data_IF_382372412721
#
_entry.id   IF_382372412721
#
_cell.length_a   1.000
_cell.length_b   1.000
_cell.length_c   1.000
_cell.angle_alpha   90.00
_cell.angle_beta   90.00
_cell.angle_gamma   90.00
#
_symmetry.space_group_name_H-M   'P 1'
#
loop_
_entity.id
_entity.type
_entity.pdbx_description
1 polymer ?
#
# COMPACT_ATOMS: atom_id res chain seq x y z
N UNK A 1 -25.26 4.56 77.44
CA UNK A 1 -25.67 5.05 76.61
C UNK A 1 -24.11 4.63 75.24
N UNK A 2 -24.67 4.75 74.45
CA UNK A 2 -23.92 4.24 73.55
C UNK A 2 -23.27 5.86 72.92
N UNK A 3 -21.71 5.90 72.69
CA UNK A 3 -21.04 6.69 72.15
C UNK A 3 -20.72 6.66 71.46
N UNK A 4 -21.80 7.28 70.28
CA UNK A 4 -21.47 7.14 68.30
C UNK A 4 -20.83 8.06 68.92
N UNK A 5 -19.06 8.08 68.16
CA UNK A 5 -18.70 8.95 68.01
C UNK A 5 -18.53 8.76 66.79
N UNK A 6 -19.40 9.91 65.72
CA UNK A 6 -19.70 9.88 64.18
C UNK A 6 -17.81 9.93 63.66
N UNK A 7 -17.73 10.83 63.93
CA UNK A 7 -15.87 11.19 63.62
C UNK A 7 -15.30 9.32 63.32
N UNK A 8 -15.25 8.64 64.24
CA UNK A 8 -14.60 7.78 64.28
C UNK A 8 -15.75 6.61 63.51
N UNK A 9 -16.82 6.68 62.89
CA UNK A 9 -17.33 5.64 62.36
C UNK A 9 -17.04 5.86 60.27
N UNK A 10 -16.59 7.69 60.55
CA UNK A 10 -16.29 8.65 59.07
C UNK A 10 -15.01 8.19 58.99
N UNK A 11 -13.68 7.81 60.08
CA UNK A 11 -12.62 7.53 59.89
C UNK A 11 -12.56 5.89 59.33
N UNK A 12 -13.06 5.00 60.08
CA UNK A 12 -13.48 3.50 59.67
C UNK A 12 -14.00 3.52 58.09
N UNK A 13 -14.54 4.39 57.62
CA UNK A 13 -15.73 4.26 56.57
C UNK A 13 -14.48 4.08 55.26
N UNK A 14 -13.58 5.37 55.62
CA UNK A 14 -12.77 6.01 55.11
C UNK A 14 -11.28 5.23 54.53
N UNK A 15 -11.35 4.36 56.07
CA UNK A 15 -10.16 3.38 55.64
C UNK A 15 -10.50 2.03 55.26
N UNK A 16 -11.90 1.30 54.95
CA UNK A 16 -12.37 0.80 54.72
C UNK A 16 -12.16 0.74 53.10
N UNK A 17 -12.61 1.72 52.78
CA UNK A 17 -12.24 2.22 51.50
C UNK A 17 -11.07 1.98 50.45
N UNK A 18 -10.35 2.96 51.62
CA UNK A 18 -8.92 2.52 50.65
C UNK A 18 -8.45 1.72 50.53
N UNK A 19 -8.57 0.65 51.52
CA UNK A 19 -7.90 -0.69 51.41
C UNK A 19 -8.86 -1.40 50.80
N UNK A 20 -9.74 -1.53 50.43
CA UNK A 20 -10.49 -1.96 49.06
C UNK A 20 -9.76 -1.55 47.79
N UNK A 21 -9.95 -0.20 47.70
CA UNK A 21 -9.31 0.19 46.44
C UNK A 21 -7.82 -0.16 46.19
N UNK A 22 -6.75 -0.17 47.66
CA UNK A 22 -5.71 -0.81 47.15
C UNK A 22 -6.12 -2.43 47.10
N UNK A 23 -6.40 -3.28 47.94
CA UNK A 23 -6.32 -3.90 46.77
C UNK A 23 -6.73 -4.59 45.82
N UNK A 24 -7.76 -3.70 44.87
CA UNK A 24 -8.40 -4.01 43.84
C UNK A 24 -7.08 -3.02 43.04
N UNK A 25 -6.15 -2.47 43.35
CA UNK A 25 -4.83 -1.72 42.48
C UNK A 25 -3.83 -3.14 42.25
N UNK A 26 -3.69 -3.25 44.07
CA UNK A 26 -2.73 -4.56 43.33
C UNK A 26 -3.05 -5.75 43.01
N UNK A 27 -4.16 -6.04 42.53
CA UNK A 27 -4.61 -6.80 41.85
C UNK A 27 -4.51 -6.71 40.42
N UNK A 28 -5.00 -5.28 39.79
CA UNK A 28 -4.68 -5.05 38.73
C UNK A 28 -3.42 -5.05 38.27
N UNK A 29 -2.30 -4.31 39.37
CA UNK A 29 -0.96 -4.42 38.95
C UNK A 29 -0.23 -6.12 38.75
N UNK A 30 -1.09 -7.16 39.14
CA UNK A 30 -0.15 -8.50 39.26
C UNK A 30 -0.82 -8.81 37.78
N UNK A 31 -2.15 -8.51 37.39
CA UNK A 31 -2.60 -8.51 36.12
C UNK A 31 -1.99 -8.47 35.30
N UNK A 32 -1.24 -6.72 34.97
CA UNK A 32 -0.42 -6.35 33.98
C UNK A 32 1.26 -6.76 34.22
N UNK A 33 1.38 -7.08 35.30
CA UNK A 33 2.87 -8.01 35.09
C UNK A 33 2.82 -9.24 34.45
N UNK A 34 1.65 -9.74 34.40
CA UNK A 34 1.72 -11.33 34.02
C UNK A 34 1.66 -11.34 32.53
N UNK A 35 0.66 -9.67 31.77
CA UNK A 35 0.52 -9.78 30.57
C UNK A 35 1.89 -9.32 30.07
N UNK A 36 2.35 -8.64 30.57
CA UNK A 36 3.94 -7.82 30.44
C UNK A 36 4.57 -8.98 30.32
N UNK A 37 4.99 -9.81 30.80
CA UNK A 37 5.41 -11.29 30.84
C UNK A 37 4.95 -12.34 29.52
N UNK A 38 4.07 -12.28 29.15
CA UNK A 38 3.15 -12.61 27.83
C UNK A 38 3.75 -12.19 26.59
N UNK A 39 3.47 -10.91 26.82
CA UNK A 39 4.40 -9.90 25.59
C UNK A 39 5.54 -9.68 25.42
N UNK A 40 6.45 -9.99 26.59
CA UNK A 40 7.68 -10.08 26.23
C UNK A 40 8.34 -11.58 26.04
N UNK A 41 7.60 -12.47 25.87
CA UNK A 41 7.47 -13.96 25.39
C UNK A 41 7.90 -13.87 24.46
N UNK A 42 6.11 -12.99 23.78
CA UNK A 42 5.86 -13.26 21.92
C UNK A 42 7.12 -12.60 21.44
N UNK A 43 7.55 -11.74 21.92
CA UNK A 43 8.52 -10.68 21.38
C UNK A 43 9.60 -11.35 21.33
N UNK A 44 10.23 -12.26 22.11
CA UNK A 44 11.35 -13.25 21.99
C UNK A 44 11.15 -14.23 20.33
N UNK A 45 10.11 -14.76 20.76
CA UNK A 45 9.30 -15.71 19.54
C UNK A 45 9.69 -14.97 18.25
N UNK A 46 9.31 -13.74 17.35
CA UNK A 46 8.98 -13.14 16.84
C UNK A 46 10.77 -13.01 16.64
N UNK A 47 11.40 -12.40 18.06
CA UNK A 47 12.65 -11.84 17.35
C UNK A 47 13.37 -12.97 17.00
N UNK A 48 13.53 -14.49 17.28
CA UNK A 48 14.04 -15.66 16.89
C UNK A 48 13.32 -15.88 15.29
N UNK A 49 12.31 -15.97 15.34
CA UNK A 49 11.71 -16.31 14.00
C UNK A 49 12.35 -15.27 12.64
N UNK A 50 12.68 -14.10 13.03
CA UNK A 50 13.41 -13.15 12.58
C UNK A 50 14.24 -13.20 12.03
N UNK A 51 15.40 -13.56 13.18
CA UNK A 51 16.48 -13.92 13.04
C UNK A 51 17.08 -15.44 11.95
N UNK A 52 15.58 -16.18 12.44
CA UNK A 52 16.03 -17.62 11.21
C UNK A 52 15.43 -17.24 9.91
N UNK A 53 14.68 -16.44 9.74
CA UNK A 53 14.52 -15.92 8.61
C UNK A 53 15.64 -15.40 7.73
N UNK A 54 15.88 -14.21 8.52
CA UNK A 54 17.07 -13.40 7.86
C UNK A 54 18.36 -14.34 6.92
N UNK A 55 18.86 -15.69 8.53
CA UNK A 55 19.70 -16.36 7.79
C UNK A 55 19.54 -17.53 6.60
N UNK A 56 18.22 -17.57 6.66
CA UNK A 56 17.62 -18.52 5.51
C UNK A 56 17.50 -17.65 4.33
N UNK A 57 17.18 -16.50 4.29
CA UNK A 57 17.59 -15.31 3.50
C UNK A 57 18.82 -15.35 2.51
N UNK A 58 19.78 -15.14 3.67
CA UNK A 58 21.22 -15.21 3.69
C UNK A 58 21.64 -16.03 2.70
N UNK A 59 21.13 -17.32 2.74
CA UNK A 59 21.83 -18.47 2.41
C UNK A 59 21.03 -18.97 1.01
N UNK A 60 19.91 -18.42 0.98
CA UNK A 60 18.91 -18.13 -0.28
C UNK A 60 19.76 -18.34 -1.29
N UNK A 61 20.15 -19.28 -1.94
CA UNK A 61 21.07 -19.11 -3.39
C UNK A 61 20.02 -19.38 -4.29
N UNK A 62 19.83 -18.33 -5.24
CA UNK A 62 18.83 -18.45 -6.62
C UNK A 62 19.78 -19.05 -7.79
N UNK A 63 19.07 -20.64 -7.51
CA UNK A 63 19.44 -21.27 -9.26
C UNK A 63 19.03 -20.27 -9.95
N UNK A 64 19.74 -19.65 -11.11
CA UNK A 64 19.37 -19.21 -12.36
C UNK A 64 18.52 -19.97 -12.93
N UNK A 65 18.56 -21.39 -13.15
CA UNK A 65 18.02 -21.84 -14.21
C UNK A 65 16.22 -22.52 -13.34
N UNK A 66 16.44 -22.06 -12.24
CA UNK A 66 14.99 -22.39 -11.16
C UNK A 66 14.01 -20.82 -11.46
N UNK A 67 14.70 -20.09 -11.98
CA UNK A 67 13.90 -19.08 -12.21
C UNK A 67 13.40 -19.16 -13.80
N UNK A 68 12.27 -19.82 -13.75
CA UNK A 68 11.77 -19.15 -15.21
C UNK A 68 11.14 -18.01 -14.80
N UNK A 69 11.85 -17.07 -15.56
CA UNK A 69 11.12 -16.12 -15.75
C UNK A 69 9.85 -16.01 -16.23
N UNK A 70 8.86 -15.21 -15.46
CA UNK A 70 7.22 -15.66 -16.12
C UNK A 70 7.66 -14.94 -17.87
N UNK A 71 7.52 -15.62 -18.84
CA UNK A 71 7.04 -15.64 -20.00
C UNK A 71 5.85 -14.81 -20.24
N UNK A 72 6.24 -13.91 -20.34
CA UNK A 72 4.73 -13.18 -20.96
C UNK A 72 4.35 -14.03 -22.24
N UNK A 73 3.10 -14.73 -22.19
CA UNK A 73 2.16 -15.40 -22.92
C UNK A 73 2.45 -14.57 -24.33
N UNK A 74 3.24 -14.77 -25.28
CA UNK A 74 3.72 -13.98 -26.39
C UNK A 74 2.55 -13.56 -27.54
N UNK A 75 1.97 -12.64 -27.04
CA UNK A 75 0.69 -12.16 -27.47
C UNK A 75 1.25 -11.91 -29.45
N UNK A 76 0.37 -12.11 -30.22
CA UNK A 76 0.73 -12.41 -31.63
C UNK A 76 0.85 -10.97 -31.71
N UNK A 77 2.18 -11.34 -33.21
CA UNK A 77 3.18 -9.75 -32.79
C UNK A 77 1.54 -9.09 -33.58
N UNK A 78 1.41 -7.69 -33.48
CA UNK A 78 0.00 -7.22 -34.10
C UNK A 78 -1.17 -7.24 -33.86
N UNK A 79 -1.35 -7.69 -32.21
CA UNK A 79 -2.62 -7.44 -31.74
C UNK A 79 -3.05 -6.09 -31.72
N UNK A 80 -4.33 -5.96 -32.25
CA UNK A 80 -4.81 -4.74 -32.18
C UNK A 80 -4.55 -4.00 -30.90
N UNK A 81 -4.67 -4.41 -29.94
CA UNK A 81 -4.61 -3.92 -28.07
C UNK A 81 -3.09 -3.61 -27.49
N UNK A 82 -2.38 -4.67 -28.09
CA UNK A 82 -0.44 -4.32 -28.47
C UNK A 82 -0.04 -2.91 -29.01
N UNK A 83 -0.40 -2.86 -30.24
CA UNK A 83 -0.02 -1.88 -30.91
C UNK A 83 -0.71 -0.27 -30.20
N UNK A 84 -1.91 -0.05 -29.89
CA UNK A 84 -2.69 0.79 -29.13
C UNK A 84 -1.70 1.14 -27.82
N UNK A 85 -1.51 0.28 -27.36
CA UNK A 85 -0.63 0.03 -25.75
C UNK A 85 0.98 1.05 -26.45
N UNK A 86 1.71 0.38 -27.44
CA UNK A 86 2.95 0.94 -27.78
C UNK A 86 2.69 2.37 -28.37
N UNK A 87 1.83 2.66 -29.11
CA UNK A 87 1.38 3.99 -29.51
C UNK A 87 1.12 5.12 -28.41
N UNK A 88 0.70 4.21 -27.33
CA UNK A 88 0.44 5.63 -26.06
C UNK A 88 1.75 5.54 -25.32
N UNK A 89 2.57 4.09 -25.25
CA UNK A 89 3.61 4.90 -24.49
C UNK A 89 4.48 5.62 -25.44
N UNK A 90 4.74 5.27 -26.53
CA UNK A 90 5.17 6.78 -27.70
C UNK A 90 4.98 7.83 -27.17
N UNK A 91 3.61 8.66 -27.00
CA UNK A 91 3.14 9.83 -26.65
C UNK A 91 3.97 9.88 -25.53
N UNK A 92 3.95 9.38 -24.57
CA UNK A 92 3.84 9.37 -23.27
C UNK A 92 5.58 9.49 -22.88
N UNK A 93 6.30 8.73 -23.32
CA UNK A 93 7.88 8.99 -23.36
C UNK A 93 8.14 10.28 -24.05
N UNK A 94 7.60 10.48 -24.97
CA UNK A 94 8.26 11.71 -26.28
C UNK A 94 8.02 13.42 -25.83
N UNK A 95 7.06 13.14 -24.22
CA UNK A 95 6.47 14.63 -23.84
C UNK A 95 6.46 15.05 -22.36
N UNK A 96 6.54 16.01 -21.81
CA UNK A 96 6.59 16.42 -20.22
C UNK A 96 4.52 16.04 -19.76
N UNK A 97 4.79 16.50 -18.63
CA UNK A 97 3.14 16.00 -18.21
C UNK A 97 2.29 16.12 -19.40
N UNK A 98 1.44 15.54 -19.38
CA UNK A 98 0.10 15.52 -20.74
C UNK A 98 -1.16 15.71 -20.11
N UNK A 99 -2.41 15.83 -20.33
CA UNK A 99 -3.56 15.94 -19.98
C UNK A 99 -4.45 14.76 -20.45
N UNK A 100 -5.40 13.42 -20.21
CA UNK A 100 -5.93 12.18 -21.16
C UNK A 100 -6.72 13.29 -22.06
N UNK A 101 -6.94 14.69 -22.63
CA UNK A 101 -7.57 15.08 -23.75
C UNK A 101 -6.63 15.64 -24.37
N UNK A 102 -5.55 16.00 -24.10
CA UNK A 102 -3.92 16.08 -25.10
C UNK A 102 -3.58 14.90 -25.64
N UNK A 103 -3.45 13.63 -24.58
CA UNK A 103 -3.11 12.50 -25.37
C UNK A 103 -4.64 11.83 -26.32
N UNK A 104 -5.61 12.15 -26.10
CA UNK A 104 -6.42 11.52 -27.31
C UNK A 104 -6.31 12.40 -28.33
N UNK A 105 -6.14 13.98 -28.71
CA UNK A 105 -6.00 14.70 -29.49
C UNK A 105 -4.43 14.18 -30.76
N UNK A 106 -3.44 13.97 -29.67
CA UNK A 106 -2.52 13.21 -30.46
C UNK A 106 -2.20 11.90 -31.02
N UNK A 107 -3.14 11.38 -30.30
CA UNK A 107 -3.53 9.62 -30.76
C UNK A 107 -4.59 10.13 -32.06
N UNK A 108 -5.22 11.18 -32.11
CA UNK A 108 -5.53 11.01 -33.37
C UNK A 108 -4.89 11.91 -34.50
N UNK A 109 -4.55 12.39 -34.20
CA UNK A 109 -2.56 13.07 -35.22
C UNK A 109 -2.29 11.96 -36.04
N UNK A 110 -2.21 10.79 -35.13
CA UNK A 110 -1.22 9.75 -35.65
C UNK A 110 -2.06 8.77 -36.33
N UNK A 111 -3.56 9.03 -36.63
CA UNK A 111 -4.15 8.48 -37.69
C UNK A 111 -4.40 7.58 -37.13
N UNK A 112 -4.64 7.44 -35.66
CA UNK A 112 -4.87 5.58 -35.43
C UNK A 112 -6.33 5.27 -35.39
N UNK A 113 -6.63 5.44 -36.58
CA UNK A 113 -8.39 4.49 -36.98
C UNK A 113 -8.78 3.59 -35.90
N UNK A 114 -7.87 3.20 -34.76
CA UNK A 114 -8.59 1.94 -34.25
C UNK A 114 -9.01 2.55 -32.70
N UNK A 115 -9.24 3.85 -32.75
CA UNK A 115 -9.67 4.88 -31.58
C UNK A 115 -11.01 5.39 -32.11
N UNK A 116 -11.89 4.40 -31.39
CA UNK A 116 -13.13 4.96 -31.59
C UNK A 116 -13.66 5.61 -30.84
N UNK A 117 -14.19 7.41 -31.14
CA UNK A 117 -14.05 8.46 -30.17
C UNK A 117 -15.00 8.72 -29.18
N UNK A 118 -15.82 7.54 -29.23
CA UNK A 118 -16.64 7.11 -28.24
C UNK A 118 -16.77 6.96 -26.79
N UNK A 119 -15.41 5.54 -27.11
CA UNK A 119 -15.18 5.23 -25.41
C UNK A 119 -13.11 5.80 -25.43
N UNK A 120 -12.94 6.55 -26.71
CA UNK A 120 -11.16 6.69 -26.26
C UNK A 120 -10.92 7.03 -24.88
N UNK A 121 -11.71 8.14 -24.82
CA UNK A 121 -11.00 8.69 -23.07
C UNK A 121 -11.25 7.94 -22.01
N UNK A 122 -12.24 6.59 -22.11
CA UNK A 122 -12.34 5.94 -21.16
C UNK A 122 -11.01 4.90 -21.25
N UNK A 123 -10.61 4.23 -22.17
CA UNK A 123 -9.82 3.22 -22.95
C UNK A 123 -8.27 3.83 -22.49
N UNK A 124 -8.24 5.18 -22.63
CA UNK A 124 -6.72 5.98 -22.74
C UNK A 124 -6.86 5.64 -21.07
N UNK A 125 -7.72 6.41 -20.29
CA UNK A 125 -7.59 6.79 -18.52
C UNK A 125 -7.57 4.97 -18.20
N UNK A 126 -8.17 3.65 -18.43
CA UNK A 126 -8.05 2.75 -18.26
C UNK A 126 -6.60 2.11 -17.62
N UNK A 127 -5.69 2.34 -19.44
CA UNK A 127 -4.20 1.99 -19.70
C UNK A 127 -3.35 2.80 -18.33
N UNK A 128 -3.84 4.06 -18.73
CA UNK A 128 -2.89 5.18 -17.89
C UNK A 128 -3.12 4.79 -16.31
N UNK A 129 -4.10 4.22 -16.04
CA UNK A 129 -4.34 3.74 -14.40
C UNK A 129 -3.95 2.21 -14.00
N UNK A 130 -3.59 1.24 -15.32
CA UNK A 130 -2.64 0.25 -14.95
C UNK A 130 -1.40 0.66 -14.87
N UNK A 131 -1.12 1.36 -15.76
CA UNK A 131 0.31 2.07 -15.83
C UNK A 131 1.15 2.55 -14.59
N UNK A 132 0.23 3.46 -14.04
CA UNK A 132 0.55 4.04 -12.80
C UNK A 132 0.77 2.84 -11.82
N UNK A 133 -0.28 1.64 -11.56
CA UNK A 133 -0.20 0.65 -10.76
C UNK A 133 0.89 -0.03 -11.03
N UNK A 134 1.54 -0.16 -12.15
CA UNK A 134 3.05 -0.77 -12.43
C UNK A 134 4.17 0.27 -12.12
N UNK A 135 3.86 1.60 -11.88
CA UNK A 135 5.00 2.65 -11.30
C UNK A 135 5.77 3.00 -12.82
N UNK A 136 4.98 2.69 -13.93
CA UNK A 136 6.05 3.62 -14.85
C UNK A 136 5.30 5.10 -15.32
N UNK A 137 4.32 5.62 -14.59
CA UNK A 137 3.35 6.21 -15.00
C UNK A 137 2.78 7.11 -13.62
N UNK A 138 2.90 8.38 -13.51
CA UNK A 138 2.49 8.82 -12.75
C UNK A 138 1.41 9.86 -12.71
N UNK A 139 0.29 10.41 -11.80
CA UNK A 139 -0.39 11.53 -11.79
C UNK A 139 0.64 12.79 -11.33
N UNK A 140 0.33 13.79 -12.05
CA UNK A 140 1.07 15.09 -12.32
C UNK A 140 0.45 15.56 -11.33
N UNK A 141 -1.15 16.33 -11.02
CA UNK A 141 -1.59 16.72 -10.58
C UNK A 141 -2.14 16.30 -9.28
N UNK A 142 -2.54 17.29 -8.32
CA UNK A 142 -3.22 16.91 -6.98
C UNK A 142 -4.55 17.24 -7.41
N UNK A 143 -4.79 17.52 -8.77
CA UNK A 143 -6.71 17.60 -8.43
C UNK A 143 -7.35 16.38 -7.89
N UNK A 144 -8.49 16.76 -7.24
CA UNK A 144 -9.40 15.80 -6.98
C UNK A 144 -10.32 15.48 -7.77
N UNK A 145 -11.40 14.38 -7.51
CA UNK A 145 -12.41 14.14 -8.35
C UNK A 145 -13.11 15.43 -9.41
N UNK A 146 -13.29 14.80 -10.84
CA UNK A 146 -13.38 16.16 -11.67
C UNK A 146 -12.45 17.23 -12.33
N UNK A 147 -11.54 17.34 -11.80
CA UNK A 147 -10.22 17.91 -13.02
C UNK A 147 -9.89 16.91 -13.58
N UNK A 148 -9.12 17.39 -14.28
CA UNK A 148 -8.91 16.84 -16.01
C UNK A 148 -7.27 16.16 -15.42
N UNK A 149 -6.93 14.44 -15.12
CA UNK A 149 -5.87 14.36 -14.71
C UNK A 149 -4.33 14.48 -16.34
N UNK A 150 -3.95 14.97 -15.07
CA UNK A 150 -2.33 15.05 -16.21
C UNK A 150 -1.37 14.07 -15.80
N UNK A 151 -0.69 13.60 -16.36
CA UNK A 151 -0.27 12.09 -16.32
C UNK A 151 1.79 12.13 -16.77
N UNK A 152 2.72 11.76 -16.15
CA UNK A 152 3.74 12.18 -16.15
C UNK A 152 4.36 10.62 -16.55
N UNK A 153 5.15 10.72 -17.47
CA UNK A 153 6.12 9.05 -17.24
C UNK A 153 7.49 9.21 -16.70
N UNK A 154 7.26 7.98 -15.68
CA UNK A 154 8.97 8.13 -14.95
C UNK A 154 9.21 6.98 -15.27
N UNK A 155 8.93 5.94 -15.93
CA UNK A 155 9.42 4.50 -16.33
C UNK A 155 11.11 5.23 -16.65
N UNK A 156 11.71 4.17 -17.13
CA UNK A 156 13.02 3.96 -17.99
C UNK A 156 12.60 4.67 -19.23
N UNK A 157 13.59 5.52 -19.64
CA UNK A 157 13.39 5.96 -21.09
C UNK A 157 13.68 4.81 -22.18
N UNK A 158 14.93 4.12 -21.63
CA UNK A 158 15.12 3.10 -22.39
C UNK A 158 14.53 1.53 -21.79
N UNK A 159 13.50 1.50 -21.20
CA UNK A 159 12.86 0.06 -21.31
C UNK A 159 12.56 -0.12 -22.27
N UNK A 160 12.52 -1.45 -22.87
CA UNK A 160 11.90 -2.14 -24.23
C UNK A 160 10.32 -1.91 -24.12
N UNK A 161 9.91 -2.00 -25.53
CA UNK A 161 8.08 -1.50 -25.59
C UNK A 161 7.26 -3.21 -24.79
N UNK A 162 6.90 -2.27 -23.91
CA UNK A 162 6.25 -3.23 -22.59
C UNK A 162 4.77 -4.29 -23.93
N UNK A 163 5.12 -5.39 -24.00
CA UNK A 163 5.16 -6.54 -24.67
C UNK A 163 3.31 -7.05 -24.30
#
# INVERSE_FOLDING_TARGET
MANHHPRLAALAKTISYRKGDLVSLERRESELLRALEEVRREKSEVQQAVQRLSVLIEEFELNPQDIRGIRATPRKAGSIHGLFRNTLVKVLKAGGPITTAELLHKLQELDDSRINLRDGMHKIARELRKMSKYGVVIRYDFGGAGQPATWLWIGDATAPELS
#
